data_IF_565539949890
#
_entry.id   IF_565539949890
#
_cell.length_a   1.000
_cell.length_b   1.000
_cell.length_c   1.000
_cell.angle_alpha   90.00
_cell.angle_beta   90.00
_cell.angle_gamma   90.00
#
_symmetry.space_group_name_H-M   'P 1'
#
loop_
_entity.id
_entity.type
_entity.pdbx_description
1 polymer ?
#
# COMPACT_ATOMS: atom_id res chain seq x y z
N UNK A 1 -8.46 -15.29 -12.91
CA UNK A 1 -8.18 -13.90 -11.95
C UNK A 1 -8.85 -13.77 -10.58
N UNK A 2 -8.83 -14.56 -9.78
CA UNK A 2 -9.43 -14.85 -8.43
C UNK A 2 -9.30 -13.13 -7.79
N UNK A 3 -10.77 -12.64 -8.04
CA UNK A 3 -11.14 -11.39 -7.44
C UNK A 3 -11.58 -11.65 -6.25
N UNK A 4 -10.96 -11.20 -5.40
CA UNK A 4 -11.49 -11.17 -3.65
C UNK A 4 -12.50 -10.65 -3.72
N UNK A 5 -13.73 -10.78 -3.60
CA UNK A 5 -15.04 -9.91 -3.41
C UNK A 5 -14.88 -8.95 -2.01
N UNK A 6 -15.39 -7.93 -2.24
CA UNK A 6 -15.49 -7.12 -1.21
C UNK A 6 -16.70 -7.04 -0.71
N UNK A 7 -17.42 -8.24 -0.55
CA UNK A 7 -18.23 -8.57 0.77
C UNK A 7 -18.14 -8.57 1.72
N UNK A 8 -18.55 -7.22 3.05
CA UNK A 8 -19.00 -6.97 3.97
C UNK A 8 -17.57 -6.26 4.67
N UNK A 9 -17.25 -5.53 3.31
CA UNK A 9 -15.91 -4.72 3.90
C UNK A 9 -16.56 -3.30 3.80
N UNK A 10 -15.98 -2.40 4.63
CA UNK A 10 -16.31 -1.06 4.30
C UNK A 10 -15.32 -0.17 3.30
N UNK A 11 -15.89 0.52 2.07
CA UNK A 11 -14.98 1.32 1.38
C UNK A 11 -15.82 2.30 1.27
N UNK A 12 -15.04 3.05 0.91
CA UNK A 12 -14.53 4.63 0.31
C UNK A 12 -13.85 4.82 -0.52
N UNK A 13 -14.54 5.95 -1.36
CA UNK A 13 -13.42 6.15 -2.80
C UNK A 13 -14.15 5.29 -4.26
N UNK A 14 -13.33 5.11 -4.72
CA UNK A 14 -13.49 4.70 -6.09
C UNK A 14 -13.21 3.54 -6.45
N UNK A 15 -14.28 2.51 -6.33
CA UNK A 15 -14.50 0.92 -6.60
C UNK A 15 -14.04 0.91 -7.61
N UNK A 16 -13.48 1.77 -8.73
CA UNK A 16 -12.83 1.21 -10.24
C UNK A 16 -11.80 0.91 -9.70
N UNK A 17 -10.81 1.42 -9.06
CA UNK A 17 -9.31 1.14 -8.82
C UNK A 17 -9.73 -0.60 -8.34
N UNK A 18 -10.47 -1.28 -8.08
CA UNK A 18 -10.42 -2.67 -7.35
C UNK A 18 -10.53 -3.69 -8.51
N UNK A 19 -11.38 -2.88 -9.30
CA UNK A 19 -11.96 -3.76 -10.54
C UNK A 19 -11.39 -3.20 -11.74
N UNK A 20 -11.07 -2.30 -11.89
CA UNK A 20 -9.95 -1.79 -12.84
C UNK A 20 -9.16 -2.55 -13.48
N UNK A 21 -8.87 -3.01 -14.68
CA UNK A 21 -7.85 -3.29 -15.56
C UNK A 21 -6.39 -3.24 -14.84
N UNK A 22 -6.11 -1.95 -14.75
CA UNK A 22 -4.76 -1.41 -14.31
C UNK A 22 -3.61 -2.63 -13.16
N UNK A 23 -2.59 -2.54 -13.58
CA UNK A 23 -1.28 -3.57 -12.88
C UNK A 23 -1.18 -2.74 -11.59
N UNK A 24 -1.70 -3.78 -10.74
CA UNK A 24 -1.02 -2.71 -9.13
C UNK A 24 0.01 -3.47 -8.61
N UNK A 25 0.13 -2.42 -7.72
CA UNK A 25 1.49 -2.41 -7.26
C UNK A 25 1.69 -2.91 -6.13
N UNK A 26 1.99 -4.05 -5.30
CA UNK A 26 1.96 -3.97 -3.84
C UNK A 26 2.73 -3.29 -3.23
N UNK A 27 3.09 -2.32 -2.44
CA UNK A 27 3.98 -1.65 -1.26
C UNK A 27 3.86 -2.05 -0.04
N UNK A 28 5.28 -2.46 0.23
CA UNK A 28 5.73 -2.60 1.55
C UNK A 28 6.85 -2.08 1.90
N UNK A 29 6.76 -1.64 3.64
CA UNK A 29 8.15 -0.94 4.00
C UNK A 29 8.33 -1.09 5.67
N UNK A 30 9.34 -1.83 6.08
CA UNK A 30 9.25 -1.91 7.60
C UNK A 30 9.09 -0.78 7.97
N UNK A 31 8.53 -1.36 9.44
CA UNK A 31 7.77 0.18 10.01
C UNK A 31 9.51 0.94 10.50
N UNK A 32 10.24 0.41 10.89
CA UNK A 32 11.18 1.00 11.09
C UNK A 32 12.46 1.72 9.69
N UNK A 33 12.01 1.60 8.58
CA UNK A 33 12.37 2.01 7.77
C UNK A 33 12.64 3.74 7.51
N UNK A 34 13.58 4.43 6.99
CA UNK A 34 13.70 5.71 6.97
C UNK A 34 13.02 6.25 5.95
N UNK A 35 11.87 6.95 6.43
CA UNK A 35 11.21 7.21 5.41
C UNK A 35 11.88 8.52 5.07
N UNK A 36 13.06 8.87 5.32
CA UNK A 36 13.34 10.23 4.48
C UNK A 36 14.98 9.33 3.29
N UNK A 37 14.85 8.16 3.30
CA UNK A 37 15.48 7.27 2.31
C UNK A 37 15.23 8.12 0.71
N UNK A 38 16.15 8.60 0.35
CA UNK A 38 16.13 9.46 -1.36
C UNK A 38 15.23 8.55 -2.26
N UNK A 39 16.11 7.07 -2.24
CA UNK A 39 15.25 5.96 -3.04
C UNK A 39 13.66 6.07 -2.94
N UNK A 40 13.13 5.97 -1.77
CA UNK A 40 11.55 5.86 -1.20
C UNK A 40 11.23 7.08 -2.08
N UNK A 41 11.51 8.50 -1.70
CA UNK A 41 10.96 9.45 -2.56
C UNK A 41 11.11 9.63 -3.38
N UNK A 42 11.97 8.91 -4.76
CA UNK A 42 12.20 8.92 -5.60
C UNK A 42 11.47 7.11 -6.47
N UNK A 43 11.06 6.35 -6.20
CA UNK A 43 10.15 5.42 -6.36
C UNK A 43 9.36 5.90 -6.11
N UNK A 44 8.45 6.79 -5.14
CA UNK A 44 6.85 7.39 -5.08
C UNK A 44 6.52 8.21 -6.18
N UNK A 45 7.54 9.30 -6.30
CA UNK A 45 7.63 9.85 -7.46
C UNK A 45 7.30 9.64 -8.65
N UNK A 46 8.19 8.28 -8.84
CA UNK A 46 7.91 7.85 -10.25
C UNK A 46 7.06 7.41 -10.70
N UNK A 47 6.62 6.57 -9.46
CA UNK A 47 4.92 6.01 -9.21
C UNK A 47 3.98 6.60 -9.69
N UNK A 48 3.88 8.06 -9.01
CA UNK A 48 3.13 8.73 -9.52
C UNK A 48 2.69 9.59 -10.78
N UNK A 49 4.30 10.09 -11.11
CA UNK A 49 4.17 10.31 -13.06
C UNK A 49 4.07 9.33 -13.90
N UNK A 50 4.37 7.83 -13.62
CA UNK A 50 3.16 6.84 -14.42
C UNK A 50 2.15 6.88 -13.95
N UNK A 51 1.33 6.89 -13.15
CA UNK A 51 -0.37 7.02 -12.67
C UNK A 51 -0.30 5.37 -12.84
N UNK A 52 0.94 4.74 -12.07
CA UNK A 52 0.65 3.81 -11.18
C UNK A 52 -0.70 3.17 -10.14
N UNK A 53 -0.66 2.37 -10.24
CA UNK A 53 -1.77 2.07 -9.14
C UNK A 53 -1.64 1.48 -7.78
N UNK A 54 -0.86 1.76 -6.64
CA UNK A 54 -0.29 1.60 -5.39
C UNK A 54 -1.07 0.54 -4.58
N UNK A 55 -0.77 -0.64 -4.01
CA UNK A 55 -1.38 -1.12 -3.25
C UNK A 55 -0.95 -1.41 -1.46
N UNK A 56 -1.46 -1.24 -0.77
CA UNK A 56 -0.78 -1.12 0.83
C UNK A 56 -1.64 -0.63 1.92
N UNK A 57 -1.11 -0.69 2.84
CA UNK A 57 -1.61 -0.74 4.26
C UNK A 57 -1.09 0.74 5.15
N UNK A 58 -0.18 1.35 3.99
CA UNK A 58 0.33 2.65 4.46
C UNK A 58 -0.15 3.17 6.10
N UNK A 59 0.66 2.04 6.82
CA UNK A 59 0.65 2.83 8.36
C UNK A 59 1.61 2.56 8.98
N UNK A 60 3.02 2.46 8.37
CA UNK A 60 4.31 3.21 8.76
C UNK A 60 4.70 4.48 8.24
N UNK A 61 5.65 5.05 9.09
CA UNK A 61 5.89 6.62 8.69
C UNK A 61 6.19 6.39 7.07
N UNK A 62 7.16 5.51 6.32
CA UNK A 62 7.65 4.79 5.08
C UNK A 62 6.70 5.19 4.19
N UNK A 63 5.94 3.68 4.60
CA UNK A 63 4.64 3.52 3.85
C UNK A 63 3.61 4.81 3.77
N UNK A 64 3.36 5.54 4.39
CA UNK A 64 2.54 6.84 4.51
C UNK A 64 3.37 7.91 3.75
N UNK A 65 4.88 8.45 3.78
CA UNK A 65 5.43 9.01 3.00
C UNK A 65 5.33 8.39 1.49
N UNK A 66 5.09 7.75 1.02
CA UNK A 66 5.32 6.75 -0.18
C UNK A 66 4.12 7.33 -0.76
N UNK A 67 3.03 6.72 -0.08
CA UNK A 67 1.14 7.22 -0.37
C UNK A 67 1.16 9.04 -0.68
N UNK A 68 1.96 9.43 0.15
CA UNK A 68 1.86 11.15 0.10
C UNK A 68 2.64 11.43 -1.01
N UNK A 69 3.42 11.22 -1.46
CA UNK A 69 4.00 11.54 -2.62
C UNK A 69 3.96 11.09 -3.72
N UNK A 70 2.99 9.64 -3.77
CA UNK A 70 2.56 9.00 -5.08
C UNK A 70 1.51 9.61 -5.56
N UNK A 71 0.50 9.89 -4.54
CA UNK A 71 -0.47 10.47 -4.63
C UNK A 71 -0.40 12.54 -4.95
N UNK A 72 0.20 12.92 -4.51
CA UNK A 72 0.88 14.14 -4.95
C UNK A 72 1.76 14.10 -6.19
N UNK A 73 1.55 13.27 -6.91
CA UNK A 73 2.68 13.17 -8.31
C UNK A 73 1.84 12.36 -9.53
N UNK A 74 0.28 12.10 -8.92
CA UNK A 74 -0.69 11.73 -9.97
C UNK A 74 -0.81 10.03 -9.80
N UNK A 75 -0.61 9.73 -9.26
CA UNK A 75 -0.48 7.67 -8.74
C UNK A 75 -2.14 7.67 -8.33
N UNK A 76 -2.85 6.19 -8.85
CA UNK A 76 -3.70 5.69 -7.70
C UNK A 76 -2.85 5.01 -6.93
N UNK A 77 -4.46 4.65 -6.14
CA UNK A 77 -3.92 3.96 -4.69
C UNK A 77 -5.39 3.09 -4.22
N UNK A 78 -4.97 2.34 -3.50
CA UNK A 78 -5.90 0.84 -2.76
C UNK A 78 -5.15 0.93 -1.39
N UNK A 79 -6.29 1.71 -0.72
CA UNK A 79 -5.57 1.56 0.41
C UNK A 79 -5.93 0.64 1.76
N UNK A 80 -5.83 -0.53 2.26
CA UNK A 80 -6.29 -1.80 2.84
C UNK A 80 -5.78 -1.26 4.23
N UNK A 81 -6.70 -0.68 5.01
CA UNK A 81 -6.61 -0.65 6.67
C UNK A 81 -7.13 -1.93 7.60
N UNK A 82 -6.27 -2.15 8.89
CA UNK A 82 -7.05 -3.09 9.62
C UNK A 82 -7.38 -2.91 10.69
N UNK A 83 -8.30 -1.16 10.59
CA UNK A 83 -9.35 -0.92 11.29
C UNK A 83 -10.33 0.23 10.78
N UNK A 84 -11.39 0.68 11.35
CA UNK A 84 -11.91 1.76 10.91
C UNK A 84 -11.64 2.26 9.80
N UNK A 85 -12.21 2.62 9.11
CA UNK A 85 -12.13 4.15 8.12
C UNK A 85 -11.82 5.54 8.66
N UNK A 86 -10.63 6.15 8.09
CA UNK A 86 -10.96 7.50 9.05
C UNK A 86 -12.24 8.55 8.91
N UNK A 87 -12.27 9.32 9.54
CA UNK A 87 -13.47 10.22 9.59
C UNK A 87 -13.20 11.71 9.08
N UNK A 88 -11.85 12.07 8.80
CA UNK A 88 -11.32 13.08 8.02
C UNK A 88 -10.11 12.86 7.68
N UNK A 89 -10.10 13.29 6.14
CA UNK A 89 -8.92 13.40 5.11
C UNK A 89 -8.03 14.42 4.81
N UNK A 90 -6.78 14.48 5.02
CA UNK A 90 -6.11 15.40 4.67
C UNK A 90 -5.08 15.55 3.39
N UNK A 91 -4.32 16.41 2.99
CA UNK A 91 -3.20 17.11 2.67
C UNK A 91 -3.42 16.07 0.80
N UNK A 92 -2.72 15.31 0.39
CA UNK A 92 -2.58 14.85 -0.54
C UNK A 92 -3.60 13.62 -0.63
N UNK A 93 -4.08 12.58 0.29
CA UNK A 93 -4.78 11.77 0.42
C UNK A 93 -6.47 12.24 0.15
N UNK A 94 -6.82 13.40 1.02
CA UNK A 94 -7.69 14.22 0.53
C UNK A 94 -8.15 14.56 -0.98
N UNK A 95 -7.48 15.02 -1.12
CA UNK A 95 -7.09 15.37 -2.73
C UNK A 95 -7.74 14.33 -3.64
N UNK A 96 -6.63 13.32 -3.60
CA UNK A 96 -6.91 12.15 -4.27
C UNK A 96 -8.46 11.77 -3.90
N UNK A 97 -8.54 11.54 -2.47
CA UNK A 97 -10.24 10.60 -2.70
C UNK A 97 -10.82 11.97 -3.42
N UNK A 98 -11.48 13.16 -3.57
CA UNK A 98 -11.92 14.26 -4.46
C UNK A 98 -11.72 14.03 -5.88
N UNK A 99 -10.60 13.31 -6.27
CA UNK A 99 -9.91 13.14 -7.70
C UNK A 99 -10.35 11.87 -7.87
N UNK A 100 -11.03 10.74 -7.53
CA UNK A 100 -11.02 9.19 -8.01
C UNK A 100 -10.12 8.71 -8.15
N UNK A 101 -8.10 9.13 -7.26
CA UNK A 101 -7.32 8.50 -7.10
C UNK A 101 -7.23 7.23 -6.24
N UNK A 102 -8.20 7.48 -4.97
CA UNK A 102 -8.17 6.78 -4.02
C UNK A 102 -9.78 5.63 -3.84
N UNK A 103 -8.99 4.58 -3.23
CA UNK A 103 -10.04 3.72 -2.77
C UNK A 103 -9.39 3.16 -1.47
N UNK A 104 -10.38 3.53 -0.28
CA UNK A 104 -10.16 2.95 0.93
C UNK A 104 -10.80 1.50 1.33
N UNK A 105 -10.26 0.24 2.44
CA UNK A 105 -10.94 -0.81 2.33
C UNK A 105 -10.84 -0.95 4.12
N UNK A 106 -11.95 -1.14 4.57
CA UNK A 106 -11.55 -1.26 5.53
C UNK A 106 -12.24 -2.72 6.44
N UNK A 107 -10.89 -3.97 6.28
CA UNK A 107 -11.52 -5.06 6.47
C UNK A 107 -11.70 -5.69 8.18
N UNK A 108 -11.97 -4.64 8.80
CA UNK A 108 -12.30 -5.25 10.48
C UNK A 108 -12.94 -3.66 11.00
N UNK A 109 -14.02 -3.82 11.91
CA UNK A 109 -14.47 -2.92 12.74
C UNK A 109 -13.99 -2.68 13.88
N UNK A 110 -13.03 -2.21 14.06
CA UNK A 110 -12.24 -2.03 15.11
C UNK A 110 -11.46 -0.40 15.17
N UNK A 111 -11.03 -0.06 16.20
CA UNK A 111 -10.59 1.31 16.38
C UNK A 111 -9.03 1.43 16.38
N UNK A 112 -8.75 0.53 16.26
CA UNK A 112 -7.29 0.28 16.36
C UNK A 112 -6.67 -0.60 15.76
N UNK A 113 -5.07 -0.49 14.85
CA UNK A 113 -4.62 -1.94 14.33
C UNK A 113 -4.16 -2.54 15.45
N UNK A 114 -4.31 -4.46 15.22
CA UNK A 114 -3.45 -5.46 15.68
C UNK A 114 -2.46 -5.84 15.18
N UNK A 115 -1.47 -6.51 15.69
CA UNK A 115 -0.55 -6.83 15.50
C UNK A 115 -1.50 -8.05 14.22
N UNK A 116 -2.31 -8.78 14.56
CA UNK A 116 -3.53 -9.70 13.91
C UNK A 116 -3.82 -9.66 12.56
N UNK A 117 -4.35 -8.17 13.06
CA UNK A 117 -5.20 -7.44 11.04
C UNK A 117 -4.41 -6.91 10.62
N UNK A 118 -3.08 -6.56 11.42
CA UNK A 118 -1.78 -5.96 10.32
C UNK A 118 -0.90 -6.85 9.42
N UNK A 119 -1.21 -8.65 9.99
CA UNK A 119 -0.27 -9.18 9.10
C UNK A 119 -1.36 -9.94 8.22
N UNK A 120 -2.93 -9.76 8.77
CA UNK A 120 -4.04 -10.22 7.49
C UNK A 120 -3.74 -9.48 6.32
N UNK A 121 -4.03 -8.49 6.53
CA UNK A 121 -3.76 -6.88 5.38
C UNK A 121 -2.78 -6.95 4.67
N UNK A 122 -1.57 -7.01 5.40
CA UNK A 122 -0.07 -7.00 4.74
C UNK A 122 -0.42 -8.18 3.58
N UNK A 123 -1.10 -9.97 4.26
CA UNK A 123 -0.91 -10.58 3.20
C UNK A 123 -1.77 -10.56 2.09
N UNK A 124 -3.15 -9.78 2.77
CA UNK A 124 -3.78 -9.31 1.17
C UNK A 124 -3.65 -8.54 -0.04
N UNK A 125 -2.72 -7.64 0.11
CA UNK A 125 -1.54 -6.77 -0.07
C UNK A 125 -1.14 -7.85 -1.49
N UNK A 126 -0.26 -8.43 -0.58
CA UNK A 126 0.42 -9.58 -1.62
C UNK A 126 -0.28 -10.57 -2.18
N UNK A 127 -1.60 -10.92 -2.29
CA UNK A 127 -2.17 -11.39 -2.70
C UNK A 127 -3.34 -11.11 -4.07
N UNK A 128 -3.74 -9.51 -3.32
CA UNK A 128 -4.62 -8.89 -4.96
C UNK A 128 -3.45 -8.06 -5.57
N UNK A 129 -1.97 -8.34 -5.91
CA UNK A 129 -1.02 -7.79 -6.85
C UNK A 129 -0.03 -8.34 -7.49
N UNK A 130 0.06 -8.14 -8.84
CA UNK A 130 1.15 -8.60 -9.16
C UNK A 130 2.34 -8.09 -9.38
N UNK A 131 2.58 -7.23 -8.71
CA UNK A 131 4.06 -6.57 -9.40
C UNK A 131 4.13 -6.08 -7.18
N UNK A 132 5.20 -6.19 -6.68
CA UNK A 132 5.85 -5.74 -5.51
C UNK A 132 6.56 -4.99 -5.60
N UNK A 133 7.07 -4.22 -4.27
CA UNK A 133 7.89 -3.47 -3.76
C UNK A 133 8.14 -3.40 -2.60
N UNK A 134 9.61 -3.77 -2.07
CA UNK A 134 10.00 -4.07 -0.52
C UNK A 134 11.07 -2.91 -0.49
N UNK A 135 10.46 -1.92 1.21
CA UNK A 135 11.92 -1.49 1.61
C UNK A 135 11.77 -1.66 3.09
N UNK A 136 13.20 -2.79 3.05
CA UNK A 136 12.90 -3.19 4.32
C UNK A 136 14.11 -3.52 5.23
N UNK A 137 14.26 -3.67 6.44
CA UNK A 137 14.96 -3.49 7.17
C UNK A 137 15.32 -5.26 7.04
N UNK A 138 16.68 -5.35 7.95
CA UNK A 138 16.96 -6.73 8.23
C UNK A 138 16.18 -7.42 8.89
N UNK A 139 15.78 -8.77 9.22
CA UNK A 139 15.18 -9.61 10.30
C UNK A 139 13.79 -8.63 10.54
N UNK A 140 13.01 -8.18 9.37
CA UNK A 140 11.57 -8.02 9.82
C UNK A 140 11.05 -9.16 9.70
N UNK A 141 10.00 -9.94 10.43
CA UNK A 141 9.65 -11.13 11.03
C UNK A 141 7.90 -10.77 9.98
N UNK A 142 7.36 -9.95 9.66
CA UNK A 142 6.53 -9.38 9.27
C UNK A 142 6.32 -9.90 7.77
N UNK A 143 7.39 -9.13 6.88
CA UNK A 143 7.50 -8.87 5.70
C UNK A 143 8.31 -10.19 5.03
N UNK A 144 9.40 -10.43 6.12
CA UNK A 144 10.23 -11.29 5.38
C UNK A 144 9.67 -12.73 4.68
N UNK A 145 8.70 -13.41 5.57
CA UNK A 145 7.78 -14.61 4.68
C UNK A 145 7.37 -13.99 3.51
N UNK A 146 6.76 -13.07 3.22
CA UNK A 146 5.99 -12.55 1.89
C UNK A 146 7.32 -11.81 1.07
N UNK A 147 7.91 -11.27 1.26
CA UNK A 147 8.85 -11.08 0.31
C UNK A 147 9.73 -12.62 -0.42
N UNK A 148 10.02 -13.57 0.96
CA UNK A 148 10.16 -15.09 0.06
C UNK A 148 9.21 -15.81 -0.79
N UNK A 149 7.98 -15.70 -0.83
CA UNK A 149 6.98 -16.28 -1.66
C UNK A 149 6.99 -15.32 -2.50
N UNK A 150 7.33 -14.00 -3.08
CA UNK A 150 7.47 -13.28 -4.50
C UNK A 150 8.83 -12.72 -4.92
N UNK A 151 9.63 -12.97 -4.15
CA UNK A 151 11.09 -12.64 -4.47
C UNK A 151 11.50 -13.07 -5.88
N UNK A 152 11.29 -14.45 -5.90
CA UNK A 152 11.66 -15.37 -7.66
C UNK A 152 11.25 -14.41 -8.66
N UNK A 153 9.59 -13.86 -8.61
CA UNK A 153 9.15 -13.43 -9.37
C UNK A 153 10.04 -12.04 -10.06
N UNK A 154 10.10 -12.00 -11.44
CA UNK A 154 10.36 -10.85 -11.91
C UNK A 154 10.08 -9.17 -11.95
N UNK A 155 8.61 -9.08 -11.33
CA UNK A 155 8.02 -7.71 -10.90
C UNK A 155 8.37 -7.35 -9.28
N UNK A 156 9.75 -8.04 -8.62
CA UNK A 156 9.33 -7.89 -7.50
C UNK A 156 10.82 -6.58 -7.24
N UNK A 157 10.78 -5.65 -6.50
CA UNK A 157 11.79 -4.76 -6.28
C UNK A 157 12.28 -5.09 -5.08
N UNK A 158 13.15 -4.60 -4.47
CA UNK A 158 13.84 -4.51 -3.17
C UNK A 158 14.70 -3.61 -2.85
N UNK A 159 14.71 -2.70 -1.91
CA UNK A 159 15.28 -1.70 -1.03
C UNK A 159 15.17 -2.08 0.05
N UNK A 160 17.04 -2.61 0.12
CA UNK A 160 17.38 -2.62 1.98
C UNK A 160 17.96 -1.01 2.50
N UNK A 161 17.46 -0.82 3.59
CA UNK A 161 18.22 -0.17 4.41
C UNK A 161 19.78 0.14 4.35
N UNK A 162 19.87 1.17 4.32
CA UNK A 162 21.58 1.04 4.47
C UNK A 162 22.22 1.90 5.56
N UNK A 163 23.40 0.93 6.06
CA UNK A 163 23.88 0.81 7.15
C UNK A 163 24.44 2.44 7.48
#
# INVERSE_FOLDING_TARGET
MNRIKLIGINTEGSLRLWYGPETKIGVFASRDFDANDYRLEQWAAEAGRFHQCLVGTFHSDAERRILDIALANGAFAVWIRGCNLPRVYRGAVEKAMENDHLLMLSCFHRKHHTEATARYCVQLVSMCTKKHTFFMNENDSLLEPIYRKVAWHRNTQLFYERD
#
